data_IF_764475811989
#
_entry.id   IF_764475811989
#
_cell.length_a   1.000
_cell.length_b   1.000
_cell.length_c   1.000
_cell.angle_alpha   90.00
_cell.angle_beta   90.00
_cell.angle_gamma   90.00
#
_symmetry.space_group_name_H-M   'P 1'
#
loop_
_entity.id
_entity.type
_entity.pdbx_description
1 polymer ?
2 non-polymer ?
3 water ?
#
# COMPACT_ATOMS: atom_id res chain seq x y z
N UNK A 8 8.52 -14.42 -1.97
CA UNK A 8 7.41 -14.53 -0.96
C UNK A 8 6.11 -13.76 -1.30
N UNK A 9 6.21 -12.54 -1.85
CA UNK A 9 5.03 -11.83 -2.45
C UNK A 9 5.38 -11.16 -3.80
N UNK A 10 5.12 -11.87 -4.92
CA UNK A 10 5.36 -11.31 -6.23
C UNK A 10 4.18 -10.50 -6.78
N UNK A 11 4.47 -9.67 -7.81
CA UNK A 11 3.47 -8.95 -8.62
C UNK A 11 2.18 -9.78 -8.98
N UNK A 12 1.02 -9.25 -8.57
CA UNK A 12 -0.33 -9.75 -9.01
C UNK A 12 -0.79 -8.81 -10.12
N UNK A 13 -0.70 -9.24 -11.39
CA UNK A 13 -1.12 -8.41 -12.54
C UNK A 13 -2.65 -8.38 -12.77
N UNK A 14 -3.39 -7.90 -11.77
CA UNK A 14 -4.82 -7.64 -11.92
C UNK A 14 -5.06 -6.28 -12.66
N UNK A 15 -6.15 -6.21 -13.45
CA UNK A 15 -6.63 -5.07 -14.24
C UNK A 15 -7.44 -4.09 -13.40
N UNK A 16 -6.58 -3.38 -12.72
CA UNK A 16 -7.12 -2.46 -11.74
C UNK A 16 -6.58 -1.10 -12.07
N UNK A 17 -7.34 -0.21 -11.69
CA UNK A 17 -6.80 1.15 -11.61
C UNK A 17 -7.25 1.78 -10.27
N UNK A 18 -6.72 2.90 -9.70
CA UNK A 18 -7.17 3.75 -8.66
C UNK A 18 -7.83 4.96 -9.27
N UNK A 19 -9.21 5.44 -8.82
CA UNK A 19 -9.83 6.70 -9.15
C UNK A 19 -9.77 7.58 -7.94
N UNK A 20 -9.27 8.68 -8.16
CA UNK A 20 -8.99 9.62 -7.08
C UNK A 20 -9.70 10.88 -7.50
N UNK A 21 -10.82 11.17 -6.85
CA UNK A 21 -11.68 12.32 -7.18
C UNK A 21 -11.84 13.23 -6.00
N UNK A 22 -11.93 14.52 -6.28
CA UNK A 22 -12.20 15.55 -5.29
C UNK A 22 -13.46 15.25 -4.50
N UNK A 23 -14.47 14.75 -5.22
CA UNK A 23 -15.74 14.27 -4.66
C UNK A 23 -15.64 13.12 -3.60
N UNK A 24 -15.21 11.93 -4.00
CA UNK A 24 -15.26 10.74 -3.17
C UNK A 24 -13.91 10.17 -2.71
N UNK A 25 -12.83 10.94 -2.78
CA UNK A 25 -11.48 10.42 -2.58
C UNK A 25 -11.08 9.26 -3.52
N UNK A 26 -10.29 8.33 -2.99
CA UNK A 26 -9.71 7.20 -3.73
C UNK A 26 -10.52 5.91 -3.60
N UNK A 27 -10.49 5.09 -4.65
CA UNK A 27 -11.13 3.79 -4.66
C UNK A 27 -10.43 2.96 -5.73
N UNK A 28 -10.62 1.65 -5.67
CA UNK A 28 -10.06 0.72 -6.65
C UNK A 28 -11.18 0.25 -7.58
N UNK A 29 -10.93 0.31 -8.88
CA UNK A 29 -11.97 0.03 -9.89
C UNK A 29 -11.41 -0.91 -10.94
N UNK A 30 -12.32 -1.70 -11.52
CA UNK A 30 -11.98 -2.75 -12.49
C UNK A 30 -11.86 -2.13 -13.86
N UNK A 31 -10.75 -2.40 -14.53
CA UNK A 31 -10.55 -1.89 -15.91
C UNK A 31 -11.24 -2.84 -16.91
N UNK A 32 -11.21 -4.14 -16.65
CA UNK A 32 -11.89 -5.15 -17.49
C UNK A 32 -12.60 -6.20 -16.59
N UNK A 33 -13.40 -7.13 -17.18
CA UNK A 33 -14.11 -8.06 -16.31
C UNK A 33 -13.17 -8.95 -15.52
N UNK A 34 -13.53 -9.31 -14.28
CA UNK A 34 -12.67 -10.19 -13.48
C UNK A 34 -13.48 -11.36 -13.00
N UNK A 35 -12.97 -12.59 -13.12
CA UNK A 35 -13.74 -13.74 -12.67
C UNK A 35 -13.87 -13.79 -11.16
N UNK A 36 -14.96 -14.39 -10.67
CA UNK A 36 -15.08 -14.81 -9.28
C UNK A 36 -13.88 -15.58 -8.75
N UNK A 37 -13.59 -15.37 -7.46
CA UNK A 37 -12.51 -16.05 -6.72
C UNK A 37 -11.09 -15.85 -7.26
N UNK A 38 -10.85 -14.72 -7.87
CA UNK A 38 -9.55 -14.34 -8.37
C UNK A 38 -8.83 -13.51 -7.32
N UNK A 39 -7.62 -13.92 -6.99
CA UNK A 39 -6.78 -13.11 -6.09
C UNK A 39 -6.34 -11.85 -6.80
N UNK A 40 -6.87 -10.70 -6.40
CA UNK A 40 -6.51 -9.44 -7.07
C UNK A 40 -5.41 -8.56 -6.37
N UNK A 41 -4.96 -8.93 -5.17
CA UNK A 41 -4.01 -8.11 -4.43
C UNK A 41 -3.47 -8.92 -3.28
N UNK A 42 -2.17 -8.79 -3.02
CA UNK A 42 -1.55 -9.30 -1.80
C UNK A 42 -0.85 -8.08 -1.18
N UNK A 43 -1.29 -7.68 0.00
CA UNK A 43 -0.80 -6.43 0.60
C UNK A 43 0.12 -6.85 1.74
N UNK A 44 1.40 -6.45 1.72
CA UNK A 44 2.17 -6.59 2.97
C UNK A 44 1.65 -5.65 4.09
N UNK A 45 1.74 -6.07 5.32
CA UNK A 45 1.16 -5.35 6.42
C UNK A 45 2.27 -4.66 7.27
N UNK A 46 2.00 -3.44 7.65
CA UNK A 46 2.74 -2.75 8.69
C UNK A 46 2.04 -3.00 10.02
N UNK A 47 2.75 -3.66 10.94
CA UNK A 47 2.19 -4.09 12.21
C UNK A 47 2.51 -3.13 13.35
N UNK A 48 1.50 -2.84 14.15
CA UNK A 48 1.59 -2.01 15.33
C UNK A 48 1.35 -2.92 16.52
N UNK A 49 2.15 -2.79 17.56
CA UNK A 49 1.89 -3.50 18.80
C UNK A 49 0.61 -2.94 19.41
N UNK A 50 0.00 -3.72 20.28
CA UNK A 50 -1.22 -3.33 20.96
C UNK A 50 -0.98 -2.04 21.70
N UNK A 51 0.13 -1.99 22.46
CA UNK A 51 0.37 -0.80 23.26
C UNK A 51 0.55 0.48 22.42
N UNK A 52 1.38 0.44 21.38
CA UNK A 52 1.59 1.63 20.57
C UNK A 52 0.30 2.06 19.84
N UNK A 53 -0.59 1.12 19.50
CA UNK A 53 -1.82 1.50 18.86
C UNK A 53 -2.77 2.04 19.86
N UNK A 54 -2.89 1.38 21.01
CA UNK A 54 -3.79 1.87 22.04
C UNK A 54 -3.40 3.25 22.54
N UNK A 55 -2.10 3.42 22.79
CA UNK A 55 -1.63 4.69 23.30
C UNK A 55 -1.59 5.82 22.31
N UNK A 56 -1.26 5.50 21.06
CA UNK A 56 -1.02 6.52 20.06
C UNK A 56 -1.64 6.28 18.67
N UNK A 57 -1.45 5.11 18.09
CA UNK A 57 -1.89 4.87 16.71
C UNK A 57 -3.36 5.15 16.46
N UNK A 58 -4.19 4.78 17.44
CA UNK A 58 -5.65 4.94 17.32
C UNK A 58 -6.11 6.39 17.29
N UNK A 59 -5.26 7.31 17.77
CA UNK A 59 -5.59 8.73 17.74
C UNK A 59 -5.16 9.42 16.47
N UNK A 60 -4.77 8.66 15.46
CA UNK A 60 -4.40 9.22 14.16
C UNK A 60 -5.36 8.72 13.11
N UNK A 61 -5.14 9.15 11.89
CA UNK A 61 -5.86 8.62 10.77
C UNK A 61 -5.67 7.14 10.51
N UNK A 62 -4.66 6.51 11.15
CA UNK A 62 -4.52 5.06 11.13
C UNK A 62 -5.84 4.41 11.44
N UNK A 63 -6.58 5.00 12.38
CA UNK A 63 -7.87 4.47 12.88
C UNK A 63 -8.83 4.13 11.78
N UNK A 64 -8.77 4.86 10.68
CA UNK A 64 -9.69 4.71 9.61
C UNK A 64 -9.37 3.51 8.74
N UNK A 65 -8.18 2.94 8.81
CA UNK A 65 -7.68 1.97 7.82
C UNK A 65 -7.24 0.64 8.37
N UNK A 66 -6.86 0.58 9.65
CA UNK A 66 -6.22 -0.65 10.15
C UNK A 66 -7.15 -1.82 10.36
N UNK A 67 -6.55 -3.00 10.42
CA UNK A 67 -7.22 -4.25 10.59
C UNK A 67 -6.76 -4.79 11.93
N UNK A 68 -7.65 -5.15 12.82
CA UNK A 68 -7.32 -5.84 14.06
C UNK A 68 -6.39 -7.05 13.73
N UNK A 69 -5.41 -7.52 14.39
CA UNK A 69 -4.50 -8.66 14.27
C UNK A 69 -4.37 -9.45 15.60
N UNK A 70 -3.63 -10.54 15.58
CA UNK A 70 -3.56 -11.40 16.74
C UNK A 70 -2.95 -10.66 17.87
N UNK A 71 -3.46 -10.97 19.05
CA UNK A 71 -2.97 -10.47 20.37
C UNK A 71 -3.16 -8.99 20.57
N UNK A 72 -4.21 -8.44 19.98
CA UNK A 72 -4.48 -7.03 20.13
C UNK A 72 -3.59 -6.10 19.28
N UNK A 73 -2.65 -6.67 18.51
CA UNK A 73 -1.96 -5.91 17.46
C UNK A 73 -2.90 -5.37 16.38
N UNK A 74 -2.38 -4.48 15.55
CA UNK A 74 -3.16 -3.80 14.61
C UNK A 74 -2.28 -3.65 13.38
N UNK A 75 -2.82 -4.00 12.22
CA UNK A 75 -2.05 -3.98 10.97
C UNK A 75 -2.58 -2.92 9.99
N UNK A 76 -1.68 -2.23 9.29
CA UNK A 76 -2.07 -1.39 8.16
C UNK A 76 -1.67 -2.09 6.89
N UNK A 77 -2.61 -2.22 6.01
CA UNK A 77 -2.30 -2.80 4.77
C UNK A 77 -1.66 -1.82 3.85
N UNK A 78 -0.51 -2.22 3.33
CA UNK A 78 0.20 -1.49 2.31
C UNK A 78 -0.28 -1.99 0.92
N UNK A 79 0.46 -1.77 -0.15
CA UNK A 79 -0.02 -2.14 -1.47
C UNK A 79 -1.35 -1.43 -1.76
N UNK A 80 -2.35 -2.16 -2.20
CA UNK A 80 -3.67 -1.52 -2.49
C UNK A 80 -4.67 -1.68 -1.41
N UNK A 81 -4.36 -2.49 -0.41
CA UNK A 81 -5.30 -2.87 0.57
C UNK A 81 -6.06 -1.77 1.30
N UNK A 82 -5.37 -0.67 1.65
CA UNK A 82 -6.01 0.43 2.35
C UNK A 82 -6.84 1.27 1.41
N UNK A 83 -6.82 0.95 0.11
CA UNK A 83 -7.57 1.76 -0.86
C UNK A 83 -8.99 1.24 -1.19
N UNK A 84 -9.25 -0.05 -0.97
CA UNK A 84 -10.61 -0.58 -1.16
C UNK A 84 -11.58 0.20 -0.25
N UNK A 85 -12.70 0.70 -0.76
CA UNK A 85 -13.69 1.24 0.14
C UNK A 85 -14.57 0.16 0.73
N UNK A 86 -15.35 0.54 1.75
CA UNK A 86 -16.29 -0.34 2.39
C UNK A 86 -17.63 -0.13 1.75
N UNK A 87 -18.35 -1.24 1.62
CA UNK A 87 -19.71 -1.20 1.08
C UNK A 87 -20.56 -2.29 1.71
N UNK A 88 -21.86 -2.02 1.76
CA UNK A 88 -22.83 -2.97 2.21
C UNK A 88 -22.97 -4.19 1.29
N UNK A 89 -22.66 -4.11 0.01
CA UNK A 89 -22.76 -5.30 -0.82
C UNK A 89 -21.40 -5.51 -1.43
N UNK A 90 -20.42 -6.03 -0.65
CA UNK A 90 -19.06 -6.05 -1.11
C UNK A 90 -18.90 -7.06 -2.21
N UNK A 91 -17.93 -6.84 -3.07
CA UNK A 91 -17.56 -7.82 -4.08
C UNK A 91 -16.18 -8.33 -3.96
N UNK A 92 -15.53 -8.05 -2.81
CA UNK A 92 -14.19 -8.48 -2.53
C UNK A 92 -14.17 -8.98 -1.12
N UNK A 93 -13.60 -10.08 -0.81
CA UNK A 93 -13.39 -10.57 0.51
C UNK A 93 -11.87 -10.75 0.77
N UNK A 94 -11.31 -10.88 1.98
CA UNK A 94 -9.90 -11.01 2.32
C UNK A 94 -9.58 -12.10 3.28
N UNK A 95 -8.32 -12.43 3.26
CA UNK A 95 -7.73 -13.42 4.17
C UNK A 95 -6.43 -12.94 4.80
N UNK A 96 -6.43 -13.05 6.02
CA UNK A 96 -5.25 -12.63 6.71
C UNK A 96 -4.26 -13.78 6.85
N UNK A 97 -2.90 -13.46 6.69
CA UNK A 97 -1.83 -14.43 6.87
C UNK A 97 -0.92 -13.97 7.99
N UNK A 98 -1.04 -14.60 9.13
CA UNK A 98 -0.26 -14.26 10.31
C UNK A 98 1.23 -14.62 10.21
N UNK A 99 1.54 -15.74 9.59
CA UNK A 99 2.95 -16.19 9.42
C UNK A 99 3.76 -15.25 8.51
N UNK A 100 3.24 -14.93 7.33
CA UNK A 100 3.93 -14.07 6.35
C UNK A 100 3.53 -12.56 6.36
N UNK A 101 2.66 -12.12 7.30
CA UNK A 101 2.27 -10.71 7.42
C UNK A 101 1.77 -10.05 6.16
N UNK A 102 0.75 -10.65 5.62
CA UNK A 102 0.03 -10.01 4.56
C UNK A 102 -1.43 -10.25 4.62
N UNK A 103 -2.14 -9.55 3.75
CA UNK A 103 -3.54 -9.74 3.55
C UNK A 103 -3.76 -9.90 2.05
N UNK A 104 -4.53 -10.90 1.69
CA UNK A 104 -4.85 -11.25 0.30
C UNK A 104 -6.32 -10.97 0.08
N UNK A 105 -6.50 -10.42 -1.13
CA UNK A 105 -7.82 -10.00 -1.52
C UNK A 105 -8.28 -10.84 -2.73
N UNK A 106 -9.48 -11.07 -2.65
CA UNK A 106 -10.09 -11.89 -3.70
C UNK A 106 -11.42 -11.35 -4.09
N UNK A 107 -11.92 -11.61 -5.36
CA UNK A 107 -13.28 -11.33 -5.81
C UNK A 107 -14.30 -12.38 -5.30
N UNK A 108 -15.44 -11.86 -4.83
CA UNK A 108 -16.59 -12.66 -4.39
C UNK A 108 -17.46 -13.13 -5.55
N UNK A 109 -17.39 -12.49 -6.71
CA UNK A 109 -18.20 -12.82 -7.84
C UNK A 109 -17.51 -12.25 -9.05
N UNK A 110 -18.08 -12.44 -10.23
CA UNK A 110 -17.67 -11.76 -11.44
C UNK A 110 -17.83 -10.26 -11.25
N UNK A 111 -16.79 -9.54 -11.67
CA UNK A 111 -16.78 -8.12 -11.66
C UNK A 111 -16.86 -7.65 -13.09
N UNK A 112 -17.68 -6.66 -13.32
CA UNK A 112 -17.81 -6.04 -14.60
C UNK A 112 -16.87 -4.84 -14.71
N UNK A 113 -16.51 -4.42 -15.91
CA UNK A 113 -15.65 -3.29 -16.09
C UNK A 113 -16.35 -2.04 -15.58
N UNK A 114 -15.57 -1.18 -14.93
CA UNK A 114 -15.94 0.07 -14.28
C UNK A 114 -16.58 -0.10 -12.91
N UNK A 115 -16.69 -1.32 -12.43
CA UNK A 115 -17.22 -1.52 -11.08
C UNK A 115 -16.17 -1.15 -10.05
N UNK A 116 -16.58 -0.47 -8.99
CA UNK A 116 -15.73 -0.33 -7.80
C UNK A 116 -15.52 -1.65 -7.07
N UNK A 117 -14.28 -1.97 -6.67
CA UNK A 117 -13.97 -3.10 -5.76
C UNK A 117 -14.07 -2.62 -4.30
N UNK A 118 -14.95 -3.27 -3.55
CA UNK A 118 -15.28 -2.85 -2.20
C UNK A 118 -15.31 -4.04 -1.31
N UNK A 119 -14.87 -3.81 -0.07
CA UNK A 119 -14.87 -4.81 0.99
C UNK A 119 -15.96 -4.50 2.03
N UNK A 120 -16.23 -5.48 2.89
CA UNK A 120 -17.17 -5.35 3.98
C UNK A 120 -16.75 -4.23 4.94
N UNK A 121 -17.71 -3.61 5.64
CA UNK A 121 -17.37 -2.78 6.80
C UNK A 121 -16.78 -3.59 7.97
N UNK A 122 -17.06 -4.88 8.05
CA UNK A 122 -16.67 -5.66 9.17
C UNK A 122 -15.25 -6.18 9.11
N UNK A 123 -14.69 -6.32 10.28
CA UNK A 123 -13.40 -6.95 10.44
C UNK A 123 -13.66 -8.29 11.13
N UNK A 124 -12.63 -9.11 11.18
CA UNK A 124 -12.71 -10.35 11.89
C UNK A 124 -11.30 -10.87 12.19
N UNK A 125 -11.23 -11.78 13.14
CA UNK A 125 -9.94 -12.25 13.60
C UNK A 125 -9.89 -13.78 13.48
N UNK A 126 -9.54 -14.21 12.29
CA UNK A 126 -9.09 -15.57 12.06
C UNK A 126 -8.13 -15.41 10.90
N UNK A 127 -7.28 -16.41 10.77
CA UNK A 127 -6.18 -16.42 9.83
C UNK A 127 -6.28 -17.63 8.94
N UNK A 128 -5.93 -17.46 7.67
CA UNK A 128 -5.93 -18.59 6.74
C UNK A 128 -4.91 -19.65 7.17
N UNK A 129 -3.81 -19.23 7.76
CA UNK A 129 -2.74 -20.15 8.20
C UNK A 129 -2.96 -20.94 9.56
N UNK A 130 -4.07 -20.70 10.29
CA UNK A 130 -4.27 -21.30 11.63
C UNK A 130 -4.86 -22.71 11.54
N UNK B 1 -13.44 29.37 -11.93
CA UNK B 1 -13.65 28.54 -13.15
C UNK B 1 -13.30 27.09 -12.87
N UNK B 2 -13.68 26.24 -13.80
CA UNK B 2 -13.31 24.84 -13.77
C UNK B 2 -14.17 23.93 -12.88
N UNK B 3 -13.76 22.68 -12.77
CA UNK B 3 -14.56 21.68 -12.10
C UNK B 3 -13.68 20.97 -11.12
N UNK B 4 -14.28 20.02 -10.42
CA UNK B 4 -13.52 19.19 -9.47
C UNK B 4 -12.59 18.26 -10.20
N UNK B 5 -11.48 17.96 -9.56
CA UNK B 5 -10.49 17.04 -10.11
C UNK B 5 -10.94 15.55 -10.12
N UNK B 6 -10.37 14.81 -11.05
CA UNK B 6 -10.65 13.41 -11.27
C UNK B 6 -9.50 12.71 -11.99
N UNK B 7 -8.85 11.78 -11.33
CA UNK B 7 -7.73 11.04 -11.87
C UNK B 7 -7.94 9.54 -11.88
N UNK B 8 -7.36 8.87 -12.86
CA UNK B 8 -7.37 7.43 -12.99
C UNK B 8 -5.91 7.05 -13.10
N UNK B 9 -5.40 6.29 -12.15
CA UNK B 9 -3.99 6.09 -11.99
C UNK B 9 -3.73 4.58 -12.14
N UNK B 10 -2.67 4.20 -12.86
CA UNK B 10 -2.45 2.78 -13.15
C UNK B 10 -1.88 2.16 -11.92
N UNK B 11 -2.26 0.92 -11.73
CA UNK B 11 -1.55 0.13 -10.80
C UNK B 11 -0.45 -0.42 -11.68
N UNK B 12 0.79 0.04 -11.45
CA UNK B 12 1.93 -0.35 -12.33
C UNK B 12 2.35 -1.79 -12.01
N UNK B 13 2.29 -2.67 -12.98
CA UNK B 13 2.65 -4.06 -12.70
C UNK B 13 4.05 -4.34 -13.11
N UNK B 14 4.98 -3.84 -12.34
CA UNK B 14 6.40 -4.07 -12.54
C UNK B 14 6.77 -5.46 -12.05
N UNK B 15 7.83 -6.04 -12.60
CA UNK B 15 8.22 -7.40 -12.24
C UNK B 15 9.10 -7.36 -10.99
N UNK B 16 8.43 -7.21 -9.85
CA UNK B 16 9.05 -6.96 -8.58
C UNK B 16 8.51 -7.95 -7.60
N UNK B 17 9.27 -8.24 -6.56
CA UNK B 17 8.82 -9.15 -5.53
C UNK B 17 9.30 -8.68 -4.16
N UNK B 18 8.57 -9.01 -3.10
CA UNK B 18 8.94 -8.66 -1.77
C UNK B 18 9.56 -9.89 -1.18
N UNK B 19 10.73 -9.72 -0.60
CA UNK B 19 11.36 -10.79 0.12
C UNK B 19 11.86 -10.32 1.45
N UNK B 20 11.98 -11.25 2.37
CA UNK B 20 12.69 -10.93 3.62
C UNK B 20 14.19 -10.97 3.42
N UNK B 21 14.92 -9.99 3.96
CA UNK B 21 16.39 -9.95 3.98
C UNK B 21 16.92 -10.18 5.41
N UNK B 22 18.15 -10.67 5.53
CA UNK B 22 18.71 -10.98 6.84
C UNK B 22 18.90 -9.74 7.67
N UNK B 23 19.48 -8.69 7.12
CA UNK B 23 19.77 -7.58 7.98
C UNK B 23 18.61 -6.58 8.05
N UNK B 24 17.91 -6.36 6.94
CA UNK B 24 17.06 -5.15 6.83
C UNK B 24 15.53 -5.37 6.83
N UNK B 25 15.10 -6.60 7.11
CA UNK B 25 13.69 -6.96 7.02
C UNK B 25 13.31 -7.01 5.55
N UNK B 26 12.08 -6.65 5.24
CA UNK B 26 11.53 -6.85 3.93
C UNK B 26 12.13 -5.89 2.95
N UNK B 27 12.24 -6.35 1.72
CA UNK B 27 12.81 -5.55 0.69
C UNK B 27 12.19 -5.94 -0.62
N UNK B 28 12.44 -5.12 -1.63
CA UNK B 28 11.86 -5.27 -2.95
C UNK B 28 12.97 -5.70 -3.91
N UNK B 29 12.67 -6.74 -4.67
CA UNK B 29 13.64 -7.36 -5.59
C UNK B 29 13.10 -7.51 -7.03
N UNK B 30 14.00 -7.40 -8.01
CA UNK B 30 13.69 -7.62 -9.45
C UNK B 30 13.58 -9.07 -9.84
N UNK B 31 12.50 -9.42 -10.53
CA UNK B 31 12.29 -10.73 -11.07
C UNK B 31 12.84 -10.87 -12.50
N UNK B 32 13.19 -9.75 -13.10
CA UNK B 32 13.78 -9.72 -14.43
C UNK B 32 14.44 -8.35 -14.58
N UNK B 33 15.31 -8.20 -15.60
CA UNK B 33 15.97 -6.93 -15.75
C UNK B 33 14.99 -5.79 -16.02
N UNK B 34 15.41 -4.58 -15.67
CA UNK B 34 14.56 -3.42 -15.79
C UNK B 34 15.41 -2.29 -16.33
N UNK B 35 14.95 -1.62 -17.41
CA UNK B 35 15.76 -0.51 -17.93
C UNK B 35 15.86 0.64 -16.99
N UNK B 36 16.91 1.44 -17.17
CA UNK B 36 17.09 2.69 -16.46
C UNK B 36 15.98 3.66 -16.74
N UNK B 37 15.76 4.61 -15.85
CA UNK B 37 14.71 5.59 -16.02
C UNK B 37 13.32 4.97 -16.32
N UNK B 38 13.02 3.80 -15.75
CA UNK B 38 11.69 3.22 -15.88
C UNK B 38 10.88 3.59 -14.60
N UNK B 39 9.65 4.05 -14.75
CA UNK B 39 8.77 4.24 -13.60
C UNK B 39 8.31 2.87 -13.07
N UNK B 40 8.72 2.48 -11.87
CA UNK B 40 8.33 1.12 -11.37
C UNK B 40 7.21 1.12 -10.35
N UNK B 41 6.83 2.30 -9.86
CA UNK B 41 5.80 2.39 -8.84
C UNK B 41 5.29 3.85 -8.72
N UNK B 42 3.99 4.00 -8.54
CA UNK B 42 3.36 5.25 -8.16
C UNK B 42 2.59 4.90 -6.88
N UNK B 43 3.03 5.42 -5.73
CA UNK B 43 2.42 5.11 -4.42
C UNK B 43 1.52 6.27 -3.94
N UNK B 44 0.23 5.99 -3.70
CA UNK B 44 -0.60 6.90 -2.92
C UNK B 44 0.00 7.08 -1.52
N UNK B 45 -0.08 8.29 -0.99
CA UNK B 45 0.40 8.63 0.25
C UNK B 45 -0.77 8.86 1.19
N UNK B 46 -0.67 8.23 2.37
CA UNK B 46 -1.57 8.49 3.47
C UNK B 46 -0.87 9.60 4.27
N UNK B 47 -1.54 10.73 4.43
CA UNK B 47 -0.98 11.90 5.06
C UNK B 47 -1.32 12.06 6.53
N UNK B 48 -0.31 12.37 7.35
CA UNK B 48 -0.53 12.68 8.74
C UNK B 48 -0.28 14.17 8.96
N UNK B 49 -1.18 14.86 9.63
CA UNK B 49 -1.00 16.28 9.97
C UNK B 49 0.19 16.40 10.93
N UNK B 50 0.76 17.58 10.94
CA UNK B 50 1.83 17.90 11.86
C UNK B 50 1.42 17.56 13.29
N UNK B 51 0.22 17.96 13.66
CA UNK B 51 -0.22 17.80 15.02
C UNK B 51 -0.37 16.31 15.42
N UNK B 52 -0.99 15.48 14.58
CA UNK B 52 -1.22 14.05 14.99
C UNK B 52 0.11 13.28 14.94
N UNK B 53 1.01 13.71 14.05
CA UNK B 53 2.29 13.10 13.98
C UNK B 53 3.09 13.48 15.23
N UNK B 54 3.14 14.76 15.56
CA UNK B 54 3.93 15.15 16.73
C UNK B 54 3.35 14.59 18.05
N UNK B 55 2.02 14.54 18.17
CA UNK B 55 1.42 14.06 19.41
C UNK B 55 1.40 12.52 19.57
N UNK B 56 1.27 11.85 18.44
CA UNK B 56 0.95 10.41 18.44
C UNK B 56 1.80 9.61 17.46
N UNK B 57 1.79 10.03 16.21
CA UNK B 57 2.34 9.18 15.17
C UNK B 57 3.82 8.86 15.26
N UNK B 58 4.60 9.83 15.66
CA UNK B 58 6.07 9.67 15.87
C UNK B 58 6.46 8.70 16.96
N UNK B 59 5.53 8.41 17.85
CA UNK B 59 5.75 7.47 18.92
C UNK B 59 5.47 6.02 18.49
N UNK B 60 5.12 5.82 17.23
CA UNK B 60 4.79 4.49 16.74
C UNK B 60 5.84 4.17 15.68
N UNK B 61 5.74 2.92 15.23
CA UNK B 61 6.52 2.40 14.17
C UNK B 61 6.32 3.19 12.86
N UNK B 62 5.30 4.05 12.71
CA UNK B 62 5.25 4.95 11.57
C UNK B 62 6.50 5.72 11.37
N UNK B 63 7.09 6.09 12.49
CA UNK B 63 8.31 6.87 12.48
C UNK B 63 9.42 6.27 11.60
N UNK B 64 9.46 4.97 11.48
CA UNK B 64 10.44 4.28 10.66
C UNK B 64 10.15 4.28 9.20
N UNK B 65 8.95 4.71 8.79
CA UNK B 65 8.51 4.56 7.42
C UNK B 65 8.12 5.86 6.76
N UNK B 66 7.81 6.94 7.48
CA UNK B 66 7.23 8.04 6.84
C UNK B 66 8.31 8.89 6.17
N UNK B 67 7.83 9.72 5.25
CA UNK B 67 8.59 10.68 4.40
C UNK B 67 8.19 12.06 4.91
N UNK B 68 9.16 12.92 5.17
CA UNK B 68 8.83 14.31 5.51
C UNK B 68 8.08 14.98 4.34
N UNK B 69 7.08 15.77 4.68
CA UNK B 69 6.23 16.48 3.69
C UNK B 69 6.15 17.95 4.12
N UNK B 70 5.57 18.80 3.30
CA UNK B 70 5.49 20.22 3.64
C UNK B 70 4.72 20.50 4.92
N UNK B 71 5.15 21.56 5.61
CA UNK B 71 4.41 22.09 6.73
C UNK B 71 4.36 21.19 7.96
N UNK B 72 5.40 20.39 8.15
CA UNK B 72 5.51 19.48 9.30
C UNK B 72 4.66 18.21 9.17
N UNK B 73 4.04 17.98 8.00
CA UNK B 73 3.26 16.78 7.71
C UNK B 73 4.20 15.61 7.43
N UNK B 74 3.67 14.41 7.55
CA UNK B 74 4.45 13.19 7.26
C UNK B 74 3.55 12.29 6.41
N UNK B 75 4.15 11.67 5.40
CA UNK B 75 3.43 10.87 4.47
C UNK B 75 3.89 9.45 4.58
N UNK B 76 2.94 8.53 4.63
CA UNK B 76 3.25 7.17 4.55
C UNK B 76 2.90 6.67 3.16
N UNK B 77 3.92 6.17 2.46
CA UNK B 77 3.68 5.62 1.13
C UNK B 77 2.95 4.28 1.23
N UNK B 78 1.77 4.21 0.60
CA UNK B 78 1.11 2.91 0.38
C UNK B 78 1.71 2.29 -0.90
N UNK B 79 1.02 1.36 -1.55
CA UNK B 79 1.70 0.72 -2.66
C UNK B 79 2.99 0.03 -2.16
N UNK B 80 4.08 0.06 -2.94
CA UNK B 80 5.45 -0.48 -2.53
C UNK B 80 6.38 0.54 -1.90
N UNK B 81 5.97 1.81 -1.80
CA UNK B 81 6.90 2.82 -1.40
C UNK B 81 7.47 2.71 -0.01
N UNK B 82 6.80 2.03 0.90
CA UNK B 82 7.33 1.86 2.26
C UNK B 82 8.19 0.59 2.35
N UNK B 83 8.17 -0.24 1.30
CA UNK B 83 8.86 -1.53 1.27
C UNK B 83 10.33 -1.47 0.79
N UNK B 84 10.73 -0.37 0.15
CA UNK B 84 12.11 -0.21 -0.33
C UNK B 84 13.06 0.00 0.87
N UNK B 85 14.07 -0.83 1.00
CA UNK B 85 15.19 -0.47 1.85
C UNK B 85 16.00 0.73 1.44
N UNK B 86 16.62 1.32 2.44
CA UNK B 86 17.55 2.41 2.19
C UNK B 86 18.95 1.85 1.98
N UNK B 87 19.73 2.46 1.09
CA UNK B 87 21.12 2.01 0.86
C UNK B 87 21.99 3.18 0.49
N UNK B 88 23.27 3.08 0.86
CA UNK B 88 24.28 4.09 0.46
C UNK B 88 24.47 4.22 -1.07
N UNK B 89 24.35 3.10 -1.78
CA UNK B 89 24.40 3.09 -3.23
C UNK B 89 23.03 2.77 -3.84
N UNK B 90 22.11 3.74 -3.86
CA UNK B 90 20.74 3.44 -4.32
C UNK B 90 20.65 3.20 -5.80
N UNK B 91 19.74 2.37 -6.24
CA UNK B 91 19.48 2.22 -7.66
C UNK B 91 18.08 2.72 -8.09
N UNK B 92 17.41 3.43 -7.19
CA UNK B 92 16.02 3.92 -7.40
C UNK B 92 16.00 5.32 -6.84
N UNK B 93 15.37 6.25 -7.57
CA UNK B 93 15.14 7.56 -7.02
C UNK B 93 13.63 7.81 -6.99
N UNK B 94 13.20 8.74 -6.15
CA UNK B 94 11.77 9.07 -6.06
C UNK B 94 11.51 10.54 -6.27
N UNK B 95 10.27 10.86 -6.55
CA UNK B 95 9.80 12.24 -6.63
C UNK B 95 8.47 12.34 -5.93
N UNK B 96 8.29 13.36 -5.14
CA UNK B 96 7.00 13.63 -4.49
C UNK B 96 6.12 14.50 -5.38
N UNK B 97 4.85 14.15 -5.51
CA UNK B 97 3.84 14.99 -6.18
C UNK B 97 3.15 15.71 -5.05
N UNK B 98 3.49 16.97 -4.86
CA UNK B 98 2.90 17.76 -3.81
C UNK B 98 1.50 18.24 -4.11
N UNK B 99 1.15 18.30 -5.38
CA UNK B 99 -0.22 18.61 -5.77
C UNK B 99 -1.19 17.49 -5.43
N UNK B 100 -0.83 16.25 -5.67
CA UNK B 100 -1.83 15.16 -5.56
C UNK B 100 -1.56 14.15 -4.42
N UNK B 101 -0.36 14.18 -3.77
CA UNK B 101 0.03 13.18 -2.65
C UNK B 101 0.32 11.75 -3.11
N UNK B 102 1.27 11.68 -4.02
CA UNK B 102 1.77 10.49 -4.52
C UNK B 102 3.28 10.64 -4.47
N UNK B 103 3.94 9.48 -4.50
CA UNK B 103 5.35 9.35 -4.72
C UNK B 103 5.52 8.40 -5.92
N UNK B 104 6.35 8.81 -6.86
CA UNK B 104 6.72 7.99 -8.00
C UNK B 104 8.12 7.50 -7.86
N UNK B 105 8.40 6.25 -8.24
CA UNK B 105 9.77 5.66 -8.08
C UNK B 105 10.30 5.27 -9.48
N UNK B 106 11.55 5.66 -9.80
CA UNK B 106 12.18 5.38 -11.10
C UNK B 106 13.54 4.74 -10.91
N UNK B 107 13.87 3.76 -11.72
CA UNK B 107 15.22 3.18 -11.71
C UNK B 107 16.26 4.20 -12.18
N UNK B 108 17.34 4.32 -11.43
CA UNK B 108 18.52 5.14 -11.79
C UNK B 108 19.39 4.53 -12.92
N UNK B 109 19.44 3.21 -13.01
CA UNK B 109 20.27 2.48 -13.97
C UNK B 109 19.51 1.23 -14.30
N UNK B 110 20.06 0.38 -15.16
CA UNK B 110 19.43 -0.91 -15.44
C UNK B 110 19.56 -1.77 -14.20
N UNK B 111 18.52 -2.54 -13.94
CA UNK B 111 18.51 -3.39 -12.78
C UNK B 111 18.63 -4.84 -13.25
N UNK B 112 19.37 -5.64 -12.52
CA UNK B 112 19.58 -7.03 -12.87
C UNK B 112 18.57 -7.92 -12.21
N UNK B 113 18.28 -9.07 -12.82
CA UNK B 113 17.52 -10.07 -12.15
C UNK B 113 18.07 -10.31 -10.76
N UNK B 114 17.18 -10.32 -9.76
CA UNK B 114 17.55 -10.54 -8.36
C UNK B 114 18.19 -9.41 -7.66
N UNK B 115 18.46 -8.30 -8.30
CA UNK B 115 18.97 -7.20 -7.53
C UNK B 115 17.85 -6.64 -6.58
N UNK B 116 18.26 -6.09 -5.46
CA UNK B 116 17.38 -5.47 -4.52
C UNK B 116 17.25 -4.05 -4.98
N UNK B 117 16.04 -3.52 -4.97
CA UNK B 117 15.82 -2.12 -5.40
C UNK B 117 15.85 -1.30 -4.13
N UNK B 118 16.73 -0.30 -4.06
CA UNK B 118 16.89 0.52 -2.87
C UNK B 118 16.92 1.97 -3.18
N UNK B 119 16.43 2.75 -2.21
CA UNK B 119 16.39 4.21 -2.32
C UNK B 119 17.40 4.79 -1.31
N UNK B 120 17.56 6.09 -1.28
CA UNK B 120 18.28 6.66 -0.12
C UNK B 120 17.37 7.53 0.73
X LIG C 1 -9.88 3.38 24.81
X LIG C 1 -10.66 4.47 24.15
X LIG C 1 -10.73 2.17 25.08
X LIG C 1 -8.65 3.04 24.00
X LIG C 1 -9.46 3.84 26.14
X LIG D 1 10.21 -4.78 7.98
X LIG D 1 9.15 -3.84 7.58
X LIG D 1 10.04 -5.24 9.37
X LIG D 1 10.12 -6.02 7.21
X LIG D 1 11.48 -4.08 7.77
#
# INVERSE_FOLDING_TARGET
AGHMTSMRIPVIRSPLEIRDTERKGRGVFALEPIPAQTCIEISPVLMFSKEEYEQHGQYTVLNEYTYVWSEGKQGLALGLGSMFNHDRHPNVYWKKDNRNNYISYYTLREIKTNEELCISYGDHLWFEDEASSASRISPNEENEDFPLQNISLLETMYPYDVPDYAAPG
AGHMTSMRIPVIRSPLEIRDTERKGRGVFALEPIPAQTCIEISPVLMFSKEEYEQHGQYTVLNEYTYVWSEGKQGLALGLGSMFNHDRHPNVYWKKDNRNNYISYYTLREIKTNEELCISYGDHLWFEDEASSASRISPNEENEDFPLQNISLLETMYPYDVPDYAAPG
SO4 S O1 O2 O3 O4
SO4 S O1 O2 O3 O4
#
